data_IF_584222442653
#
_entry.id   IF_584222442653
#
_cell.length_a   1.000
_cell.length_b   1.000
_cell.length_c   1.000
_cell.angle_alpha   90.00
_cell.angle_beta   90.00
_cell.angle_gamma   90.00
#
_symmetry.space_group_name_H-M   'P 1'
#
loop_
_entity.id
_entity.type
_entity.pdbx_description
1 polymer ?
#
# COMPACT_ATOMS: atom_id res chain seq x y z
N UNK A 1 0.06 9.73 -21.20
CA UNK A 1 1.52 9.86 -21.35
C UNK A 1 1.48 11.44 -20.79
N UNK A 2 1.68 11.45 -19.53
CA UNK A 2 1.65 12.96 -18.40
C UNK A 2 2.82 12.91 -18.49
N UNK A 3 3.76 14.17 -18.95
CA UNK A 3 4.94 14.75 -19.03
C UNK A 3 5.49 14.41 -17.40
N UNK A 4 5.95 13.39 -17.39
CA UNK A 4 6.49 13.37 -15.89
C UNK A 4 7.04 14.38 -15.62
N UNK A 5 7.20 15.10 -14.03
CA UNK A 5 8.12 16.31 -13.82
C UNK A 5 9.48 15.58 -13.13
N UNK A 6 10.53 16.01 -12.77
CA UNK A 6 11.63 15.48 -12.71
C UNK A 6 11.69 14.95 -10.89
N UNK A 7 10.23 15.32 -10.48
CA UNK A 7 9.73 15.11 -8.59
C UNK A 7 9.18 13.79 -8.92
N UNK A 8 8.72 13.36 -10.04
CA UNK A 8 8.33 12.04 -10.07
C UNK A 8 9.41 10.88 -10.90
N UNK A 9 10.36 11.19 -12.12
CA UNK A 9 11.34 10.72 -12.07
C UNK A 9 11.69 10.29 -10.77
N UNK A 10 12.38 10.96 -10.14
CA UNK A 10 13.31 11.02 -8.36
C UNK A 10 12.34 9.68 -7.78
N UNK A 11 11.21 9.84 -7.72
CA UNK A 11 10.50 9.00 -7.00
C UNK A 11 9.95 7.29 -7.80
N UNK A 12 10.55 7.75 -9.12
CA UNK A 12 10.36 6.19 -9.93
C UNK A 12 11.39 5.84 -9.81
N UNK A 13 12.34 6.17 -9.52
CA UNK A 13 13.98 5.80 -9.33
C UNK A 13 14.14 5.25 -8.16
N UNK A 14 13.51 5.84 -7.19
CA UNK A 14 13.51 5.43 -5.78
C UNK A 14 13.07 4.06 -5.73
N UNK A 15 11.73 3.73 -6.43
CA UNK A 15 10.73 2.86 -6.34
C UNK A 15 11.86 1.75 -7.18
N UNK A 16 12.67 1.68 -8.02
CA UNK A 16 13.42 1.07 -8.70
C UNK A 16 14.13 0.48 -7.98
N UNK A 17 15.13 1.19 -7.36
CA UNK A 17 16.17 0.54 -6.07
C UNK A 17 15.66 -0.05 -4.73
N UNK A 18 14.32 0.51 -4.61
CA UNK A 18 13.68 -0.37 -3.26
C UNK A 18 13.09 -1.70 -4.17
N UNK A 19 12.81 -1.66 -5.31
CA UNK A 19 12.46 -3.53 -5.75
C UNK A 19 13.56 -3.89 -5.91
N UNK A 20 14.89 -3.45 -6.85
CA UNK A 20 15.19 -4.44 -7.70
C UNK A 20 16.73 -4.73 -6.45
N UNK A 21 17.04 -3.75 -5.49
CA UNK A 21 17.83 -3.64 -4.68
C UNK A 21 17.99 -3.54 -2.80
N UNK A 22 16.86 -3.59 -2.94
CA UNK A 22 15.97 -3.49 -1.35
C UNK A 22 16.12 -2.20 -0.62
N UNK A 23 15.67 -1.84 0.67
CA UNK A 23 16.02 -0.56 1.34
C UNK A 23 17.42 -0.40 1.84
N UNK A 24 18.15 -1.03 2.08
CA UNK A 24 19.69 -0.46 2.40
C UNK A 24 20.45 0.07 1.16
N UNK A 25 19.97 -0.46 0.32
CA UNK A 25 20.24 0.21 -1.17
C UNK A 25 20.43 2.29 -1.16
N UNK A 26 19.26 2.44 -0.78
CA UNK A 26 18.45 3.79 -1.07
C UNK A 26 19.21 4.90 -0.28
N UNK A 27 20.08 5.20 -1.19
CA UNK A 27 21.13 6.96 -0.95
C UNK A 27 20.84 7.96 -2.11
N UNK A 28 20.40 8.86 -1.69
CA UNK A 28 20.36 10.22 -2.40
C UNK A 28 21.17 10.40 -4.04
N UNK A 29 22.08 9.52 -3.80
CA UNK A 29 23.18 9.76 -4.68
C UNK A 29 23.09 8.58 -5.85
N UNK A 30 22.46 7.37 -5.25
CA UNK A 30 22.16 6.47 -6.12
C UNK A 30 20.76 6.75 -6.97
N UNK A 31 19.84 7.54 -6.35
CA UNK A 31 18.47 7.85 -6.67
C UNK A 31 19.13 8.69 -7.56
N UNK A 32 19.76 9.84 -6.94
CA UNK A 32 19.75 10.87 -8.07
C UNK A 32 20.57 10.43 -9.48
N UNK A 33 21.52 9.27 -9.56
CA UNK A 33 21.60 8.51 -10.39
C UNK A 33 21.33 7.95 -11.40
N UNK A 34 20.15 6.89 -11.14
CA UNK A 34 18.98 6.34 -11.33
C UNK A 34 18.03 7.12 -11.87
N UNK A 35 18.04 8.14 -11.72
CA UNK A 35 16.75 9.54 -11.89
C UNK A 35 17.23 10.64 -12.98
N UNK A 36 18.67 10.21 -13.44
CA UNK A 36 19.64 10.99 -14.49
C UNK A 36 19.46 12.19 -13.92
N UNK A 37 19.61 12.66 -12.66
CA UNK A 37 19.53 14.49 -12.67
C UNK A 37 20.55 14.68 -11.44
N UNK A 38 21.31 15.43 -11.46
CA UNK A 38 22.24 16.32 -10.61
C UNK A 38 21.92 16.05 -9.22
N UNK A 39 23.12 15.95 -7.98
CA UNK A 39 22.67 15.90 -6.49
C UNK A 39 21.88 17.16 -6.20
N UNK A 40 22.26 18.31 -6.65
CA UNK A 40 21.47 19.67 -6.58
C UNK A 40 20.27 19.87 -7.44
N UNK A 41 19.58 18.83 -8.08
CA UNK A 41 18.13 18.47 -8.72
C UNK A 41 17.57 18.06 -8.10
N UNK A 42 18.66 16.67 -7.35
CA UNK A 42 17.61 16.05 -6.49
C UNK A 42 17.44 16.63 -4.85
N UNK A 43 18.32 17.30 -4.51
CA UNK A 43 17.87 18.17 -3.22
C UNK A 43 16.60 19.15 -3.66
N UNK A 44 16.58 20.05 -4.68
CA UNK A 44 15.95 20.99 -4.65
C UNK A 44 14.48 20.24 -4.30
N UNK A 45 14.30 19.02 -4.97
CA UNK A 45 12.68 18.23 -4.46
C UNK A 45 12.90 17.65 -3.68
N UNK A 46 14.04 17.16 -2.58
CA UNK A 46 14.19 15.94 -2.01
C UNK A 46 14.78 16.35 -0.86
N UNK A 47 15.25 17.08 0.32
CA UNK A 47 16.41 17.70 0.86
C UNK A 47 17.14 16.93 1.86
N UNK A 48 16.18 15.71 1.64
CA UNK A 48 16.90 14.27 3.04
C UNK A 48 16.21 13.44 2.28
N UNK A 49 16.91 11.84 2.68
CA UNK A 49 16.34 10.53 2.30
C UNK A 49 15.03 10.70 3.05
N UNK A 50 14.96 11.19 4.47
CA UNK A 50 13.46 11.08 5.02
C UNK A 50 12.99 12.01 4.19
N UNK A 51 13.12 12.51 3.82
CA UNK A 51 11.97 13.38 2.73
C UNK A 51 11.53 12.88 1.65
N UNK A 52 12.61 12.51 0.51
CA UNK A 52 12.37 11.41 -0.13
C UNK A 52 11.54 10.43 0.11
N UNK A 53 11.48 9.31 0.88
CA UNK A 53 11.00 8.24 1.18
C UNK A 53 9.41 8.88 1.77
N UNK A 54 9.48 10.28 2.48
CA UNK A 54 7.80 10.56 2.53
C UNK A 54 6.97 10.97 1.59
N UNK A 55 7.75 11.76 0.37
CA UNK A 55 7.40 11.70 -0.99
C UNK A 55 6.67 10.42 -1.52
N UNK A 56 7.46 9.25 -1.46
CA UNK A 56 6.82 8.34 -2.10
C UNK A 56 5.82 7.67 -0.99
N UNK A 57 5.82 7.22 0.15
CA UNK A 57 4.56 6.99 1.04
C UNK A 57 3.14 8.00 0.69
N UNK A 58 3.87 9.50 0.27
CA UNK A 58 2.68 10.15 -0.29
C UNK A 58 1.69 10.03 -1.40
N UNK A 59 3.02 9.77 -2.60
CA UNK A 59 2.06 9.01 -3.72
C UNK A 59 1.23 8.00 -3.64
N UNK A 60 1.86 6.54 -2.93
CA UNK A 60 1.36 5.34 -2.74
C UNK A 60 -0.15 5.89 -1.89
N UNK A 61 -0.06 6.69 -0.96
CA UNK A 61 -0.96 7.27 0.17
C UNK A 61 -2.40 8.07 -1.26
N UNK A 62 -2.22 8.45 -2.08
CA UNK A 62 -2.72 9.17 -3.48
C UNK A 62 -3.39 8.09 -4.12
N UNK A 63 -2.35 6.64 -4.16
CA UNK A 63 -3.34 5.82 -5.09
C UNK A 63 -4.14 4.99 -4.11
N UNK A 64 -3.74 4.85 -2.75
CA UNK A 64 -4.70 4.36 -1.84
C UNK A 64 -6.05 4.42 -1.77
N UNK A 65 -6.29 6.30 -1.67
CA UNK A 65 -7.42 7.38 -2.01
C UNK A 65 -8.10 6.70 -3.41
N UNK A 66 -7.31 6.85 -4.00
CA UNK A 66 -8.14 6.60 -5.57
C UNK A 66 -9.37 5.10 -5.19
N UNK A 67 -8.11 3.68 -4.37
CA UNK A 67 -9.31 2.78 -3.90
C UNK A 67 -10.11 2.43 -3.09
N UNK A 68 -10.15 3.64 -2.20
CA UNK A 68 -10.54 3.71 -1.31
C UNK A 68 -12.30 4.58 -1.90
N UNK A 69 -12.07 5.55 -2.73
CA UNK A 69 -12.90 5.97 -3.33
C UNK A 69 -13.75 5.29 -4.61
N UNK A 70 -13.07 4.43 -4.84
CA UNK A 70 -13.25 3.20 -5.71
C UNK A 70 -14.12 2.47 -5.02
N UNK A 71 -14.20 1.87 -4.14
CA UNK A 71 -14.47 0.66 -3.22
C UNK A 71 -15.94 0.96 -2.67
N UNK A 72 -16.27 2.61 -2.65
CA UNK A 72 -17.01 3.34 -1.82
C UNK A 72 -17.89 3.80 -3.15
N UNK A 73 -17.62 4.12 -4.36
CA UNK A 73 -18.25 4.57 -5.17
C UNK A 73 -18.49 3.92 -6.58
N UNK A 74 -17.66 2.93 -6.68
CA UNK A 74 -18.06 1.79 -7.83
C UNK A 74 -18.92 0.88 -7.77
N UNK A 75 -19.48 0.78 -7.15
CA UNK A 75 -21.05 -0.30 -6.56
C UNK A 75 -20.42 -1.90 -6.59
N UNK A 76 -18.84 -1.52 -6.58
CA UNK A 76 -19.06 -3.17 -6.50
C UNK A 76 -18.77 -3.28 -4.82
N UNK A 77 -18.75 -2.92 -3.56
CA UNK A 77 -18.88 -2.68 -2.30
C UNK A 77 -17.56 -2.85 -1.56
N UNK A 78 -17.72 -2.77 -0.47
CA UNK A 78 -15.94 -2.51 0.29
C UNK A 78 -15.15 -3.23 0.45
N UNK A 79 -16.44 -4.71 0.72
CA UNK A 79 -16.16 -6.13 1.20
C UNK A 79 -14.70 -6.89 -0.05
N UNK A 80 -15.50 -6.52 -1.15
CA UNK A 80 -14.94 -7.23 -2.29
C UNK A 80 -13.84 -6.43 -2.85
N UNK A 81 -13.80 -5.05 -3.14
CA UNK A 81 -12.59 -4.13 -3.30
C UNK A 81 -11.95 -5.02 -2.43
N UNK A 82 -11.87 -4.79 -0.96
CA UNK A 82 -10.66 -5.09 -0.11
C UNK A 82 -9.61 -6.55 -0.20
N UNK A 83 -10.99 -7.08 -0.85
CA UNK A 83 -10.65 -8.72 -0.89
C UNK A 83 -9.56 -9.23 -1.89
N UNK A 84 -10.01 -8.21 -3.02
CA UNK A 84 -9.40 -8.24 -4.31
C UNK A 84 -7.79 -7.48 -3.87
N UNK A 85 -7.87 -6.44 -3.28
CA UNK A 85 -6.30 -5.71 -2.85
C UNK A 85 -5.59 -6.48 -2.01
N UNK A 86 -6.08 -7.40 -1.33
CA UNK A 86 -5.65 -8.01 -0.32
C UNK A 86 -4.87 -8.97 -0.45
N UNK A 87 -4.18 -9.29 -2.02
CA UNK A 87 -3.29 -9.42 -2.36
C UNK A 87 -1.99 -8.92 -3.26
N UNK A 88 -0.93 -8.57 -3.50
CA UNK A 88 -0.21 -7.82 -4.28
C UNK A 88 -0.71 -8.39 -5.58
N UNK A 89 -0.88 -7.28 -6.75
CA UNK A 89 -1.09 -7.32 -8.21
C UNK A 89 0.50 -7.91 -9.08
N UNK A 90 1.65 -7.61 -8.33
CA UNK A 90 2.60 -7.34 -8.73
C UNK A 90 3.41 -8.45 -7.97
N UNK A 91 4.69 -8.97 -8.20
CA UNK A 91 5.96 -9.13 -7.77
C UNK A 91 6.51 -7.85 -7.66
N UNK A 92 6.65 -6.61 -8.62
CA UNK A 92 7.04 -5.60 -7.87
C UNK A 92 6.49 -4.72 -7.30
N UNK A 93 4.99 -5.10 -6.88
CA UNK A 93 4.17 -4.37 -5.63
C UNK A 93 4.66 -4.78 -4.64
N UNK A 94 5.11 -6.10 -4.43
CA UNK A 94 5.23 -7.28 -3.26
C UNK A 94 6.91 -6.22 -2.77
N UNK A 95 7.79 -6.64 -3.51
CA UNK A 95 9.24 -5.63 -3.09
C UNK A 95 8.68 -4.65 -2.49
N UNK A 96 7.99 -3.91 -3.13
CA UNK A 96 7.81 -2.27 -2.93
C UNK A 96 7.36 -2.00 -1.44
N UNK A 97 6.30 -2.67 -1.20
CA UNK A 97 4.84 -2.90 0.51
C UNK A 97 6.53 -3.21 1.32
N UNK A 98 7.22 -4.34 1.25
CA UNK A 98 7.83 -4.93 1.68
C UNK A 98 8.78 -4.16 2.42
N UNK A 99 9.61 -3.55 1.59
CA UNK A 99 10.52 -2.22 1.58
C UNK A 99 9.90 -1.27 2.78
N UNK A 100 8.52 -0.80 2.10
CA UNK A 100 7.56 0.12 2.90
C UNK A 100 8.02 -0.08 4.69
N UNK A 101 7.29 -1.42 4.78
CA UNK A 101 7.10 -1.74 6.10
C UNK A 101 8.47 -1.74 6.74
N UNK A 102 9.60 -2.22 6.05
CA UNK A 102 10.82 -2.77 6.78
C UNK A 102 11.46 -1.00 7.28
N UNK A 103 11.40 0.15 6.34
CA UNK A 103 11.32 1.15 6.76
C UNK A 103 10.73 1.59 7.94
N UNK A 104 8.91 1.24 8.10
CA UNK A 104 8.75 1.90 9.01
C UNK A 104 8.86 1.45 10.54
N UNK A 105 9.07 -0.36 10.61
CA UNK A 105 9.95 -0.77 11.72
C UNK A 105 11.22 -0.06 11.94
N UNK A 106 12.00 0.30 10.84
CA UNK A 106 13.49 0.44 10.80
C UNK A 106 13.64 1.66 12.02
N UNK A 107 12.26 2.79 12.06
CA UNK A 107 12.27 3.98 12.93
C UNK A 107 13.46 5.54 12.75
N UNK A 108 14.72 4.76 12.47
CA UNK A 108 15.68 6.09 11.92
C UNK A 108 15.54 6.45 11.03
N UNK A 109 14.45 5.78 9.89
CA UNK A 109 14.75 7.00 8.38
C UNK A 109 13.58 7.64 8.02
N UNK A 110 12.21 7.76 8.71
CA UNK A 110 10.79 8.00 8.17
C UNK A 110 10.26 8.93 9.09
N UNK A 111 9.96 10.40 8.51
CA UNK A 111 9.42 11.64 9.83
C UNK A 111 8.41 10.79 10.26
N UNK A 112 7.94 11.75 11.28
CA UNK A 112 6.67 11.44 11.77
C UNK A 112 5.23 10.99 11.05
N UNK A 113 5.14 12.24 10.13
CA UNK A 113 3.97 12.80 9.11
C UNK A 113 3.80 11.43 7.99
N UNK A 114 5.34 10.67 7.61
CA UNK A 114 5.29 8.98 6.92
C UNK A 114 5.05 8.21 7.53
N UNK A 115 5.06 7.85 9.07
CA UNK A 115 4.44 7.18 9.66
C UNK A 115 2.82 7.48 9.70
N UNK A 116 2.29 8.39 10.34
CA UNK A 116 1.13 8.59 10.17
C UNK A 116 0.47 8.58 8.70
N UNK A 117 0.86 8.59 8.04
CA UNK A 117 0.59 8.60 6.38
C UNK A 117 0.48 6.99 6.71
N UNK A 118 0.83 5.97 6.93
CA UNK A 118 1.03 5.10 6.30
C UNK A 118 0.12 4.05 7.07
N UNK A 119 0.13 4.72 8.58
CA UNK A 119 -1.19 4.31 9.69
C UNK A 119 -2.92 4.38 9.45
N UNK A 120 -2.59 5.46 8.38
CA UNK A 120 -3.91 5.80 8.42
C UNK A 120 -4.46 4.88 6.94
N UNK A 121 -3.55 4.59 5.83
CA UNK A 121 -3.82 3.68 5.19
C UNK A 121 -4.17 2.23 5.36
N UNK A 122 -3.82 1.55 6.57
CA UNK A 122 -4.02 0.70 7.17
C UNK A 122 -5.28 1.04 7.67
N UNK A 123 -5.49 2.18 8.42
CA UNK A 123 -6.91 2.04 9.21
C UNK A 123 -8.01 2.20 8.62
N UNK A 124 -8.19 3.11 7.24
CA UNK A 124 -8.68 3.42 6.74
C UNK A 124 -9.46 2.36 6.04
N UNK A 125 -8.88 0.93 5.71
CA UNK A 125 -9.84 -0.01 5.40
C UNK A 125 -10.92 -0.34 6.31
N UNK A 126 -10.53 -0.84 7.91
CA UNK A 126 -11.33 -1.21 8.72
C UNK A 126 -12.36 -0.02 8.60
N UNK A 127 -12.44 1.66 8.75
CA UNK A 127 -13.44 2.31 9.07
C UNK A 127 -14.41 2.09 7.77
N UNK A 128 -14.34 1.90 6.89
CA UNK A 128 -14.94 1.85 5.51
C UNK A 128 -15.48 0.30 5.64
N UNK A 129 -15.10 -0.91 6.48
CA UNK A 129 -15.66 -2.14 6.21
C UNK A 129 -16.49 -2.07 7.55
N UNK A 130 -16.32 -1.17 8.41
CA UNK A 130 -17.48 -0.77 9.81
C UNK A 130 -18.29 0.19 9.12
N UNK A 131 -18.29 0.87 8.22
CA UNK A 131 -19.14 1.62 7.55
C UNK A 131 -20.28 0.91 7.07
N UNK A 132 -19.72 0.28 5.89
CA UNK A 132 -20.51 -0.98 5.11
C UNK A 132 -21.48 -2.07 5.52
N UNK A 133 -20.41 -2.64 6.91
CA UNK A 133 -21.29 -4.03 7.63
C UNK A 133 -22.07 -3.84 8.66
N UNK A 134 -23.13 -3.87 9.03
CA UNK A 134 -23.59 -4.00 10.32
C UNK A 134 -23.29 -4.67 11.60
N UNK A 135 -22.62 -6.03 11.31
CA UNK A 135 -21.86 -6.41 12.06
C UNK A 135 -20.36 -6.48 12.24
N UNK A 136 -20.05 -5.97 13.62
CA UNK A 136 -18.62 -5.75 13.54
C UNK A 136 -17.96 -6.43 13.74
N UNK A 137 -18.25 -7.64 14.02
CA UNK A 137 -17.04 -8.91 14.45
C UNK A 137 -16.82 -9.53 13.00
N UNK A 138 -17.70 -9.16 11.92
CA UNK A 138 -17.69 -9.79 10.76
C UNK A 138 -16.61 -8.91 9.82
N UNK A 139 -16.62 -7.50 10.75
CA UNK A 139 -15.85 -6.60 9.93
C UNK A 139 -14.33 -7.34 10.45
N UNK A 140 -14.12 -7.13 11.55
CA UNK A 140 -13.15 -7.46 11.35
C UNK A 140 -12.42 -8.70 11.19
N UNK A 141 -12.72 -10.01 11.06
CA UNK A 141 -12.60 -11.11 10.82
C UNK A 141 -12.62 -10.76 9.45
N UNK A 142 -12.92 -10.21 8.34
CA UNK A 142 -12.91 -9.95 7.38
C UNK A 142 -11.79 -9.05 7.04
N UNK A 143 -11.10 -7.95 7.99
CA UNK A 143 -9.85 -7.07 7.63
C UNK A 143 -8.87 -8.04 8.17
N UNK A 144 -9.02 -9.03 9.35
CA UNK A 144 -7.96 -9.46 9.59
C UNK A 144 -7.54 -10.64 8.78
N UNK A 145 -8.34 -11.09 7.83
CA UNK A 145 -8.09 -12.24 6.85
C UNK A 145 -7.22 -11.32 6.11
N UNK A 146 -7.72 -10.44 5.59
CA UNK A 146 -7.08 -9.50 4.30
C UNK A 146 -5.63 -9.48 4.44
N UNK A 147 -5.53 -8.42 5.55
CA UNK A 147 -4.19 -7.72 6.14
C UNK A 147 -4.07 -9.12 6.51
N UNK A 148 -4.08 -10.15 7.16
CA UNK A 148 -3.30 -11.45 7.29
C UNK A 148 -2.82 -11.85 5.88
N UNK A 149 -3.49 -12.39 4.51
CA UNK A 149 -2.94 -12.83 3.73
C UNK A 149 -1.96 -11.63 2.72
N UNK A 150 -2.46 -10.51 2.67
CA UNK A 150 -1.66 -9.43 1.91
C UNK A 150 -0.20 -9.64 2.83
N UNK A 151 0.17 -9.57 4.58
CA UNK A 151 1.11 -9.23 5.19
C UNK A 151 1.87 -10.91 4.74
N UNK A 152 1.25 -12.05 4.88
CA UNK A 152 1.94 -13.37 4.38
C UNK A 152 2.42 -13.08 3.16
N UNK A 153 1.88 -12.39 1.81
CA UNK A 153 2.18 -12.25 0.75
C UNK A 153 3.63 -11.41 0.59
N UNK A 154 3.21 -10.46 1.16
CA UNK A 154 5.26 -9.52 1.09
C UNK A 154 5.72 -10.07 1.99
N UNK A 155 5.66 -11.05 3.26
CA UNK A 155 6.70 -11.39 3.45
C UNK A 155 7.33 -12.62 3.33
N UNK A 156 6.85 -13.32 1.74
CA UNK A 156 7.02 -14.59 1.31
C UNK A 156 6.58 -15.72 1.76
N UNK A 157 5.69 -15.49 2.72
CA UNK A 157 5.17 -16.83 3.87
C UNK A 157 3.98 -18.13 2.54
N UNK A 158 3.92 -18.97 3.01
CA UNK A 158 3.57 -19.74 2.65
C UNK A 158 1.83 -18.89 2.73
N UNK A 159 1.09 -19.02 1.26
CA UNK A 159 -0.35 -18.76 0.62
C UNK A 159 -1.04 -20.59 0.99
N UNK A 160 -2.82 -19.54 1.03
CA UNK A 160 -3.30 -20.99 0.66
C UNK A 160 -3.24 -21.33 -0.58
N UNK A 161 -3.36 -22.21 -1.01
CA UNK A 161 -3.99 -22.91 -2.59
C UNK A 161 -5.00 -21.59 -2.91
N UNK A 162 -4.62 -21.53 -4.24
CA UNK A 162 -5.63 -20.29 -5.28
C UNK A 162 -7.18 -20.83 -4.86
N UNK A 163 -7.52 -21.90 -5.11
CA UNK A 163 -8.73 -22.27 -5.17
C UNK A 163 -9.64 -22.56 -3.69
N UNK A 164 -8.87 -22.87 -2.44
CA UNK A 164 -8.93 -22.63 -1.07
C UNK A 164 -9.14 -21.13 -0.63
N UNK A 165 -8.50 -20.27 -1.45
CA UNK A 165 -8.02 -18.50 -0.92
C UNK A 165 -9.55 -18.28 -1.99
N UNK A 166 -10.54 -18.66 -2.93
CA UNK A 166 -11.29 -17.91 -3.43
C UNK A 166 -12.57 -18.38 -2.75
N UNK A 167 -12.43 -19.77 -2.26
CA UNK A 167 -13.92 -20.20 -1.40
C UNK A 167 -13.91 -19.64 -0.39
N UNK A 168 -12.44 -18.93 -0.04
CA UNK A 168 -12.34 -18.10 1.65
C UNK A 168 -12.87 -16.84 1.32
N UNK A 169 -12.94 -16.14 0.33
CA UNK A 169 -13.34 -14.94 -0.05
C UNK A 169 -14.91 -15.32 -0.67
N UNK A 170 -15.76 -16.51 -1.31
CA UNK A 170 -16.42 -16.38 -1.43
C UNK A 170 -17.24 -16.23 -0.29
N UNK A 171 -16.59 -17.33 0.53
CA UNK A 171 -17.92 -17.31 2.18
C UNK A 171 -17.68 -15.90 2.86
N UNK A 172 -16.50 -15.45 2.68
CA UNK A 172 -16.39 -13.48 3.23
C UNK A 172 -17.47 -12.71 2.79
N UNK A 173 -17.52 -13.04 1.35
CA UNK A 173 -18.66 -11.74 0.85
C UNK A 173 -20.45 -12.26 0.57
N UNK A 174 -20.54 -13.76 0.58
CA UNK A 174 -21.65 -14.18 1.37
C UNK A 174 -22.17 -13.98 2.50
N UNK A 175 -21.17 -14.13 3.05
CA UNK A 175 -21.25 -13.63 4.99
C UNK A 175 -22.03 -12.00 5.23
N UNK A 176 -21.07 -11.07 4.03
CA UNK A 176 -21.11 -9.48 4.17
C UNK A 176 -21.97 -9.37 3.76
N UNK A 177 -22.98 -9.94 2.81
CA UNK A 177 -24.01 -9.83 1.97
C UNK A 177 -25.30 -9.84 2.75
N UNK A 178 -25.58 -10.69 3.86
CA UNK A 178 -26.13 -10.72 4.63
C UNK A 178 -26.31 -9.60 5.45
N UNK A 179 -25.41 -8.94 5.85
CA UNK A 179 -25.17 -8.07 6.99
C UNK A 179 -24.79 -6.73 6.54
N UNK A 180 -24.81 -6.15 5.65
CA UNK A 180 -24.63 -4.92 5.06
C UNK A 180 -25.38 -4.45 5.10
N UNK A 181 -25.41 -2.87 5.38
CA UNK A 181 -26.28 -2.01 5.64
C UNK A 181 -27.06 -1.45 4.89
N UNK A 182 -28.46 -0.73 4.67
CA UNK A 182 -28.87 -0.29 3.51
C UNK A 182 -28.28 0.72 3.65
N UNK A 183 -28.34 1.01 2.16
CA UNK A 183 -27.95 2.12 1.56
C UNK A 183 -28.51 3.71 1.79
#
# INVERSE_FOLDING_TARGET
MNASNTRDRILDALQGILIDEGYSAVTLEAVARAASVSKGGLLYHFPSKTALLTGLIDRLGTLAEEEFREAREGGEGVVRVFLRTSLPQSPEERELYWAVIAALRGREDLSEEAAGLVQRLFTRWGELLHEELADPVLAEIILRAGDGLYMAAIAGLPQPDPELRQRMFDRLVEASDKVRRAP
#
